data_IF_385470248850
#
_entry.id   IF_385470248850
#
_cell.length_a   1.000
_cell.length_b   1.000
_cell.length_c   1.000
_cell.angle_alpha   90.00
_cell.angle_beta   90.00
_cell.angle_gamma   90.00
#
_symmetry.space_group_name_H-M   'P 1'
#
loop_
_entity.id
_entity.type
_entity.pdbx_description
1 polymer ?
#
# COMPACT_ATOMS: atom_id res chain seq x y z
N UNK A 1 11.83 7.24 25.27
CA UNK A 1 12.59 5.98 25.30
C UNK A 1 13.20 5.76 23.67
N UNK A 2 14.48 6.20 23.06
CA UNK A 2 15.24 6.08 22.62
C UNK A 2 16.89 7.01 23.27
N UNK A 3 17.59 5.91 23.34
CA UNK A 3 18.79 6.48 23.75
C UNK A 3 19.45 7.38 23.15
N UNK A 4 19.87 8.45 23.32
CA UNK A 4 20.90 9.65 22.38
C UNK A 4 21.07 8.73 20.82
N UNK A 5 21.99 7.88 20.94
CA UNK A 5 22.71 6.95 20.20
C UNK A 5 21.79 6.60 18.69
N UNK A 6 20.20 5.81 19.44
CA UNK A 6 19.54 5.62 18.74
C UNK A 6 18.68 6.66 17.75
N UNK A 7 18.61 7.84 18.38
CA UNK A 7 18.31 8.63 17.47
C UNK A 7 19.37 8.96 16.30
N UNK A 8 20.44 9.46 16.93
CA UNK A 8 21.58 9.43 15.72
C UNK A 8 21.22 8.49 14.95
N UNK A 9 20.91 7.15 14.63
CA UNK A 9 20.93 6.12 13.88
C UNK A 9 20.08 6.51 13.47
N UNK A 10 18.48 6.83 13.38
CA UNK A 10 17.61 7.32 12.79
C UNK A 10 17.70 8.16 12.33
N UNK A 11 18.10 9.24 12.47
CA UNK A 11 18.25 10.53 11.68
C UNK A 11 19.44 10.70 10.95
N UNK A 12 20.35 9.84 11.07
CA UNK A 12 21.42 9.10 9.85
C UNK A 12 20.82 9.00 9.12
N UNK A 13 20.23 7.63 9.06
CA UNK A 13 19.50 6.47 8.55
C UNK A 13 18.59 7.86 7.44
N UNK A 14 17.33 8.40 7.90
CA UNK A 14 16.48 9.27 6.99
C UNK A 14 17.25 10.15 6.36
N UNK A 15 18.48 10.76 6.86
CA UNK A 15 19.67 12.07 5.85
C UNK A 15 19.89 10.89 4.49
N UNK A 16 21.00 9.97 4.96
CA UNK A 16 20.85 9.09 3.61
C UNK A 16 20.44 8.61 2.78
N UNK A 17 19.03 8.46 3.24
CA UNK A 17 17.72 8.01 2.34
C UNK A 17 16.96 9.23 2.07
N UNK A 18 17.20 10.43 1.91
CA UNK A 18 16.76 11.69 1.71
C UNK A 18 17.66 12.02 0.98
N UNK A 19 18.87 12.06 0.76
CA UNK A 19 20.00 11.89 -0.22
C UNK A 19 19.74 11.15 -1.16
N UNK A 20 19.35 10.21 -1.13
CA UNK A 20 19.76 9.02 -2.11
C UNK A 20 18.13 9.21 -3.05
N UNK A 21 17.00 9.75 -2.28
CA UNK A 21 16.03 10.24 -3.40
C UNK A 21 15.84 11.52 -3.77
N UNK A 22 16.85 12.44 -3.41
CA UNK A 22 17.49 13.94 -4.01
C UNK A 22 18.08 13.46 -5.06
N UNK A 23 18.94 12.48 -4.96
CA UNK A 23 19.72 12.13 -6.08
C UNK A 23 18.97 11.87 -7.48
N UNK A 24 17.84 11.14 -7.09
CA UNK A 24 17.07 10.15 -7.87
C UNK A 24 15.85 11.13 -8.50
N UNK A 25 15.61 12.04 -8.08
CA UNK A 25 14.62 13.24 -8.23
C UNK A 25 15.45 14.37 -9.52
N UNK A 26 16.73 14.33 -9.24
CA UNK A 26 18.03 15.52 -9.72
C UNK A 26 18.20 14.68 -11.39
N UNK A 27 17.86 13.21 -11.75
CA UNK A 27 18.77 11.93 -12.59
C UNK A 27 17.65 11.95 -13.17
N UNK A 28 16.48 11.79 -12.44
CA UNK A 28 15.30 11.32 -13.32
C UNK A 28 14.54 13.12 -13.55
N UNK A 29 14.59 13.79 -12.91
CA UNK A 29 14.37 15.16 -13.13
C UNK A 29 12.29 14.84 -12.34
N UNK A 30 12.03 16.55 -11.73
CA UNK A 30 11.21 16.57 -10.97
C UNK A 30 10.11 15.94 -11.49
N UNK A 31 9.57 16.17 -12.69
CA UNK A 31 8.32 15.85 -13.27
C UNK A 31 8.30 14.24 -13.63
N UNK A 32 8.87 13.67 -13.79
CA UNK A 32 9.22 11.92 -14.19
C UNK A 32 9.59 11.37 -12.66
N UNK A 33 9.48 12.12 -12.14
CA UNK A 33 9.47 11.61 -10.27
C UNK A 33 8.12 10.86 -9.86
N UNK A 34 7.45 12.53 -10.01
CA UNK A 34 6.15 12.49 -9.38
C UNK A 34 5.20 11.77 -10.11
N UNK A 35 5.26 11.96 -11.98
CA UNK A 35 4.50 10.58 -12.76
C UNK A 35 5.00 9.53 -12.84
N UNK A 36 6.11 9.06 -11.84
CA UNK A 36 5.93 7.97 -12.04
C UNK A 36 4.87 6.82 -11.88
N UNK A 37 4.74 5.48 -12.22
CA UNK A 37 3.68 4.57 -12.09
C UNK A 37 4.23 3.57 -11.48
N UNK A 38 3.24 2.69 -10.93
CA UNK A 38 3.45 1.28 -10.02
C UNK A 38 3.69 1.65 -9.07
N UNK A 39 5.00 0.33 -8.62
CA UNK A 39 5.63 0.25 -7.30
C UNK A 39 6.47 1.49 -7.16
N UNK A 40 7.11 1.94 -8.06
CA UNK A 40 8.00 3.05 -7.66
C UNK A 40 7.28 4.47 -7.21
N UNK A 41 6.49 4.71 -7.94
CA UNK A 41 5.17 5.78 -7.19
C UNK A 41 5.44 5.72 -5.60
N UNK A 42 4.80 4.23 -5.68
CA UNK A 42 4.13 4.36 -4.45
C UNK A 42 5.67 3.98 -3.06
N UNK A 43 6.88 3.02 -3.73
CA UNK A 43 8.12 3.63 -3.09
C UNK A 43 8.33 4.97 -2.69
N UNK A 44 8.80 5.43 -3.87
CA UNK A 44 8.67 7.30 -3.68
C UNK A 44 8.00 7.80 -3.01
N UNK A 45 6.72 7.81 -2.45
CA UNK A 45 5.63 8.54 -2.17
C UNK A 45 5.82 7.64 0.00
N UNK A 46 6.09 6.78 -0.28
CA UNK A 46 6.06 6.31 1.17
C UNK A 46 7.02 6.79 1.99
N UNK A 47 8.49 6.75 1.36
CA UNK A 47 9.82 6.98 1.53
C UNK A 47 10.14 8.40 2.18
N UNK A 48 9.37 9.49 0.96
CA UNK A 48 9.35 10.99 1.16
C UNK A 48 8.72 11.26 2.52
N UNK A 49 7.36 10.56 2.52
CA UNK A 49 6.38 10.86 3.98
C UNK A 49 7.26 10.43 4.98
N UNK A 50 7.62 9.41 4.76
CA UNK A 50 8.68 8.73 5.86
C UNK A 50 10.06 10.00 6.25
N UNK A 51 10.84 10.12 5.44
CA UNK A 51 11.52 11.30 6.06
C UNK A 51 10.90 12.52 6.09
N UNK A 52 10.27 12.89 5.76
CA UNK A 52 9.66 14.04 6.18
C UNK A 52 8.90 13.76 7.40
N UNK A 53 8.75 13.23 8.12
CA UNK A 53 8.20 12.90 9.26
C UNK A 53 9.43 12.98 10.23
N UNK A 54 10.21 12.08 9.88
CA UNK A 54 11.54 11.90 10.85
C UNK A 54 12.22 13.27 10.93
N UNK A 55 12.47 14.07 9.57
CA UNK A 55 12.61 15.56 9.72
C UNK A 55 11.63 16.45 10.62
N UNK A 56 10.25 15.96 10.13
CA UNK A 56 9.27 17.46 10.98
C UNK A 56 9.79 17.11 12.67
N UNK A 57 9.65 15.31 13.18
CA UNK A 57 9.48 15.21 14.62
C UNK A 57 11.24 15.95 14.77
N UNK A 58 12.30 16.01 14.38
CA UNK A 58 13.26 16.54 14.51
C UNK A 58 13.15 18.14 14.45
N UNK A 59 12.48 19.01 14.18
CA UNK A 59 12.24 20.26 14.31
C UNK A 59 10.94 20.54 15.39
N UNK A 60 10.56 19.85 15.73
CA UNK A 60 9.33 19.63 17.12
C UNK A 60 10.11 19.47 18.02
N UNK A 61 11.20 18.53 18.27
CA UNK A 61 12.54 18.04 19.45
C UNK A 61 13.40 19.42 19.57
N UNK A 62 14.03 19.99 18.85
CA UNK A 62 14.40 21.47 18.70
C UNK A 62 13.04 22.96 18.77
N UNK A 63 12.08 22.70 19.39
CA UNK A 63 11.55 23.33 19.66
C UNK A 63 11.21 23.16 21.36
N UNK A 64 11.52 21.94 21.76
CA UNK A 64 11.20 21.23 23.13
C UNK A 64 9.56 21.12 23.10
N UNK A 65 9.03 21.01 22.07
CA UNK A 65 7.53 20.71 21.56
C UNK A 65 6.94 18.51 21.82
N UNK A 66 7.44 18.20 23.22
CA UNK A 66 7.76 16.91 23.34
C UNK A 66 6.64 15.65 22.81
N UNK A 67 5.64 16.53 23.20
CA UNK A 67 3.85 15.72 22.88
C UNK A 67 3.71 15.56 20.75
N UNK A 68 3.83 17.21 20.39
CA UNK A 68 4.05 17.07 19.15
C UNK A 68 5.12 16.07 18.30
N UNK A 69 6.25 15.91 18.80
CA UNK A 69 7.70 14.76 18.41
C UNK A 69 6.89 13.20 18.64
N UNK A 70 6.26 13.17 19.94
CA UNK A 70 5.67 11.18 19.99
C UNK A 70 4.73 11.43 18.65
N UNK A 71 3.51 12.21 18.43
CA UNK A 71 2.91 12.11 18.05
C UNK A 71 3.12 11.93 16.15
N UNK A 72 3.56 12.31 15.57
CA UNK A 72 4.41 12.69 14.72
C UNK A 72 5.04 11.25 14.48
N UNK A 73 6.40 10.80 15.44
CA UNK A 73 7.10 9.42 15.62
C UNK A 73 5.80 8.51 15.43
N UNK A 74 4.95 8.48 15.98
CA UNK A 74 3.95 7.47 15.98
C UNK A 74 3.15 7.13 14.63
N UNK A 75 2.92 8.32 14.41
CA UNK A 75 2.53 7.88 12.46
C UNK A 75 3.20 7.32 11.71
N UNK A 76 4.90 8.24 12.01
CA UNK A 76 6.25 7.68 11.08
C UNK A 76 6.55 6.41 11.22
N UNK A 77 6.19 5.85 12.52
CA UNK A 77 6.83 4.41 12.35
C UNK A 77 5.59 3.77 11.74
N UNK A 78 4.49 4.01 11.76
CA UNK A 78 3.25 3.11 10.85
C UNK A 78 3.78 3.29 9.28
N UNK A 79 4.15 4.33 9.13
CA UNK A 79 4.26 5.00 7.63
C UNK A 79 6.25 3.95 7.05
N UNK A 80 7.06 3.79 8.25
CA UNK A 80 7.70 3.04 8.33
C UNK A 80 7.67 1.20 8.03
N UNK A 81 6.80 1.05 8.58
CA UNK A 81 6.23 -0.57 8.22
C UNK A 81 5.20 -1.01 6.96
N UNK A 82 4.56 0.55 6.64
CA UNK A 82 4.23 0.45 5.29
C UNK A 82 5.25 0.48 4.40
N UNK A 83 6.05 1.09 4.63
CA UNK A 83 7.42 0.68 3.47
C UNK A 83 8.26 -0.79 3.26
N UNK A 84 7.70 -1.38 4.50
CA UNK A 84 8.54 -2.42 4.44
C UNK A 84 8.03 -3.23 3.52
N UNK A 85 6.74 -3.30 2.83
CA UNK A 85 5.94 -4.32 2.15
C UNK A 85 6.53 -4.10 0.40
N UNK A 86 7.03 -2.63 0.48
CA UNK A 86 8.39 -2.46 -0.61
C UNK A 86 9.24 -3.57 -0.96
N UNK A 87 9.91 -3.81 0.25
CA UNK A 87 11.14 -5.24 0.17
C UNK A 87 10.66 -6.22 0.21
N UNK A 88 9.16 -6.35 0.35
CA UNK A 88 8.46 -7.91 0.42
C UNK A 88 8.24 -7.97 -0.77
N UNK A 89 8.38 -7.23 -2.08
CA UNK A 89 7.46 -7.04 -3.51
C UNK A 89 8.08 -7.77 -4.45
N UNK A 90 9.59 -7.47 -4.38
CA UNK A 90 10.10 -8.68 -5.62
C UNK A 90 10.10 -9.93 -5.28
N UNK A 91 9.50 -10.47 -4.29
CA UNK A 91 9.66 -11.94 -3.66
C UNK A 91 8.17 -12.98 -4.60
N UNK A 92 8.80 -14.13 -5.49
CA UNK A 92 7.69 -14.38 -5.96
C UNK A 92 6.27 -15.11 -5.16
N UNK A 93 7.05 -15.50 -4.13
CA UNK A 93 5.41 -16.30 -3.20
C UNK A 93 4.74 -14.88 -2.29
N UNK A 94 5.26 -13.62 -2.58
CA UNK A 94 4.43 -12.57 -1.91
C UNK A 94 4.42 -11.49 -2.51
N UNK A 95 4.36 -11.29 -3.81
CA UNK A 95 4.95 -10.23 -4.78
C UNK A 95 3.36 -9.59 -5.13
N UNK A 96 3.28 -10.67 -6.07
CA UNK A 96 1.44 -10.84 -6.35
C UNK A 96 0.36 -10.46 -5.62
N UNK A 97 0.38 -10.83 -4.25
CA UNK A 97 0.03 -10.62 -3.23
C UNK A 97 -0.25 -9.21 -2.58
N UNK A 98 0.85 -8.83 -2.84
CA UNK A 98 1.26 -7.24 -2.10
C UNK A 98 0.37 -6.69 -3.10
N UNK A 99 0.90 -6.70 -4.07
CA UNK A 99 0.26 -6.24 -5.82
C UNK A 99 -1.32 -5.83 -5.80
N UNK A 100 -1.62 -6.98 -5.60
CA UNK A 100 -3.40 -7.23 -5.43
C UNK A 100 -4.26 -6.25 -4.22
N UNK A 101 -3.52 -6.12 -3.08
CA UNK A 101 -3.40 -5.42 -1.66
C UNK A 101 -3.79 -3.92 -2.19
N UNK A 102 -2.63 -3.39 -2.91
CA UNK A 102 -2.12 -2.38 -3.37
C UNK A 102 -3.54 -2.01 -4.44
N UNK A 103 -3.50 -2.65 -5.49
CA UNK A 103 -4.59 -2.48 -6.10
C UNK A 103 -5.96 -2.19 -5.80
N UNK A 104 -6.73 -3.00 -4.89
CA UNK A 104 -7.84 -3.00 -3.81
C UNK A 104 -8.64 -2.11 -3.40
N UNK A 105 -7.03 -1.61 -2.50
CA UNK A 105 -6.79 -0.73 -1.89
C UNK A 105 -7.49 0.70 -2.02
N UNK A 106 -6.80 0.94 -2.98
CA UNK A 106 -6.06 2.31 -3.53
C UNK A 106 -7.91 2.26 -5.05
N UNK A 107 -8.40 1.43 -5.30
CA UNK A 107 -9.19 1.46 -6.37
C UNK A 107 -10.76 1.38 -5.84
N UNK A 108 -10.81 0.36 -4.98
CA UNK A 108 -12.22 -0.19 -4.45
C UNK A 108 -12.38 0.46 -3.16
N UNK A 109 -11.60 0.39 -2.66
CA UNK A 109 -11.97 1.05 -0.82
C UNK A 109 -12.03 2.14 -0.62
N UNK A 110 -11.39 2.90 -1.94
CA UNK A 110 -11.11 4.46 -1.24
C UNK A 110 -12.66 4.88 -2.03
N UNK A 111 -13.29 4.74 -2.86
CA UNK A 111 -14.37 4.66 -3.19
C UNK A 111 -15.80 4.48 -2.31
N UNK A 112 -15.25 3.52 -1.98
CA UNK A 112 -16.53 3.07 -0.79
C UNK A 112 -16.07 3.89 0.48
N UNK A 113 -14.74 4.71 0.69
CA UNK A 113 -14.58 5.21 1.95
C UNK A 113 -15.47 6.42 1.71
N UNK A 114 -15.77 7.14 0.83
CA UNK A 114 -15.97 8.48 0.35
C UNK A 114 -17.66 7.87 0.51
N UNK A 115 -18.30 7.37 0.02
CA UNK A 115 -20.14 7.09 0.53
C UNK A 115 -20.13 6.26 1.62
N UNK A 116 -19.48 5.61 2.88
CA UNK A 116 -19.49 5.30 3.87
C UNK A 116 -19.37 6.90 4.77
N UNK A 117 -18.67 7.96 4.37
CA UNK A 117 -18.25 8.97 5.20
C UNK A 117 -19.34 9.73 4.77
N UNK A 118 -20.64 9.84 3.69
CA UNK A 118 -21.58 10.36 3.65
C UNK A 118 -22.34 9.69 5.04
N UNK A 119 -22.55 8.91 4.85
CA UNK A 119 -23.55 8.27 5.99
C UNK A 119 -23.01 8.35 7.01
N UNK A 120 -21.76 8.13 7.50
CA UNK A 120 -21.48 8.66 8.84
C UNK A 120 -21.58 9.84 9.37
N UNK A 121 -21.82 10.97 8.87
CA UNK A 121 -21.52 12.13 8.86
C UNK A 121 -23.40 12.79 8.97
N UNK A 122 -24.16 11.94 7.91
CA UNK A 122 -25.62 11.81 8.14
C UNK A 122 -26.05 11.25 9.47
N UNK A 123 -25.38 10.32 9.84
CA UNK A 123 -25.91 9.41 10.97
C UNK A 123 -25.49 10.10 12.49
N UNK A 124 -24.16 10.62 12.56
CA UNK A 124 -23.50 11.30 13.49
C UNK A 124 -24.03 12.04 13.78
N UNK A 125 -24.72 13.13 12.93
CA UNK A 125 -25.61 14.61 13.02
C UNK A 125 -26.66 14.26 13.69
N UNK A 126 -27.51 12.91 13.30
CA UNK A 126 -29.00 13.26 13.50
C UNK A 126 -29.06 12.29 15.22
N UNK A 127 -27.91 11.44 15.63
CA UNK A 127 -27.35 11.58 16.78
C UNK A 127 -27.01 12.22 17.82
N UNK A 128 -26.39 13.27 17.38
CA UNK A 128 -25.98 14.38 18.35
C UNK A 128 -27.06 15.72 18.40
N UNK A 129 -28.01 15.72 17.28
CA UNK A 129 -29.30 16.23 17.60
C UNK A 129 -30.33 16.03 18.69
N UNK A 130 -30.30 14.19 18.70
CA UNK A 130 -30.76 13.87 19.52
C UNK A 130 -30.26 13.32 20.99
N UNK A 131 -28.92 13.60 21.29
CA UNK A 131 -28.66 13.03 22.32
C UNK A 131 -28.46 15.20 23.02
N UNK A 132 -28.40 15.97 21.63
CA UNK A 132 -28.16 17.53 22.63
C UNK A 132 -27.25 17.80 23.50
N UNK A 133 -25.49 17.60 22.98
CA UNK A 133 -24.65 16.85 24.27
C UNK A 133 -24.21 18.31 23.26
N UNK A 134 -23.59 19.36 24.47
CA UNK A 134 -22.94 20.64 24.24
C UNK A 134 -22.35 20.89 23.21
N UNK A 135 -21.84 21.35 22.50
CA UNK A 135 -21.04 22.07 21.20
C UNK A 135 -19.94 20.67 20.48
N UNK A 136 -18.99 21.20 19.83
CA UNK A 136 -17.68 20.81 19.36
C UNK A 136 -17.94 19.01 19.86
N UNK A 137 -17.41 19.07 21.11
CA UNK A 137 -17.15 17.65 21.52
C UNK A 137 -18.43 16.81 21.61
N UNK A 138 -19.56 17.01 21.48
CA UNK A 138 -20.74 15.80 21.69
C UNK A 138 -21.07 15.59 19.87
N UNK A 139 -20.80 16.50 19.16
CA UNK A 139 -20.85 15.91 17.67
C UNK A 139 -19.58 14.58 17.33
N UNK A 140 -18.16 15.06 17.52
CA UNK A 140 -17.04 14.03 17.80
C UNK A 140 -17.38 12.65 18.38
N UNK A 141 -17.99 13.21 19.32
CA UNK A 141 -18.50 11.67 20.42
C UNK A 141 -19.40 10.94 19.40
N UNK A 142 -20.47 11.52 18.74
CA UNK A 142 -21.63 10.73 17.89
C UNK A 142 -20.91 10.73 17.04
N UNK A 143 -20.00 11.28 16.33
CA UNK A 143 -18.64 10.12 15.21
C UNK A 143 -18.11 9.01 15.61
N UNK A 144 -17.96 9.34 16.59
CA UNK A 144 -16.99 8.14 17.57
C UNK A 144 -17.79 6.86 17.71
N UNK A 145 -19.45 7.10 18.11
CA UNK A 145 -20.41 6.01 18.48
C UNK A 145 -20.57 5.47 17.01
N UNK A 146 -20.79 5.91 16.20
CA UNK A 146 -21.47 5.66 14.96
C UNK A 146 -19.64 4.79 14.17
N UNK A 147 -18.80 5.62 14.25
CA UNK A 147 -17.57 4.49 13.77
C UNK A 147 -17.21 3.37 14.03
N UNK A 148 -17.31 3.35 15.72
CA UNK A 148 -17.18 2.46 16.78
C UNK A 148 -18.39 0.62 16.20
N UNK A 149 -19.23 2.04 16.33
CA UNK A 149 -20.86 0.67 15.90
C UNK A 149 -20.69 0.27 14.53
N UNK A 150 -19.91 0.61 13.39
CA UNK A 150 -19.38 -0.19 12.83
C UNK A 150 -18.37 -1.37 12.63
N UNK A 151 -17.75 -1.56 13.96
CA UNK A 151 -16.96 -2.62 14.41
C UNK A 151 -17.63 -3.23 15.10
N UNK A 152 -18.95 -2.96 15.56
CA UNK A 152 -19.77 -3.96 16.37
C UNK A 152 -19.30 -3.52 17.60
N UNK A 153 -18.99 -2.72 18.09
CA UNK A 153 -18.83 -2.19 19.17
C UNK A 153 -19.86 -1.23 19.90
N UNK A 154 -21.37 -1.33 20.18
CA UNK A 154 -22.70 -0.65 20.67
C UNK A 154 -22.23 -0.17 21.90
N UNK A 155 -22.76 1.00 23.08
CA UNK A 155 -22.76 0.66 24.57
C UNK A 155 -24.51 1.13 23.99
N UNK A 156 -25.06 0.08 24.23
CA UNK A 156 -26.39 0.45 24.57
C UNK A 156 -27.17 0.85 25.24
N UNK A 157 -26.48 0.98 26.48
CA UNK A 157 -26.72 2.12 27.79
C UNK A 157 -26.84 3.09 27.38
N UNK A 158 -25.85 3.79 26.21
CA UNK A 158 -25.50 5.15 25.75
C UNK A 158 -27.11 5.77 25.18
N UNK A 159 -27.82 4.18 24.42
CA UNK A 159 -28.99 5.13 23.47
C UNK A 159 -29.94 4.47 24.52
N UNK A 160 -30.02 3.78 25.28
CA UNK A 160 -31.01 3.87 25.97
C UNK A 160 -31.44 5.47 27.35
N UNK A 161 -30.47 5.19 27.59
CA UNK A 161 -29.72 6.73 28.63
C UNK A 161 -30.49 8.13 28.17
N UNK A 162 -30.95 8.07 27.01
CA UNK A 162 -31.49 9.74 26.44
C UNK A 162 -32.52 9.43 26.65
N UNK A 163 -32.94 10.97 26.14
CA UNK A 163 -34.50 11.50 26.17
C UNK A 163 -35.37 11.33 26.34
N UNK A 164 -35.04 10.79 24.21
CA UNK A 164 -35.92 10.07 23.44
C UNK A 164 -35.35 8.00 23.22
N UNK A 165 -35.39 7.58 24.45
CA UNK A 165 -35.05 6.20 24.15
C UNK A 165 -35.06 5.01 22.51
N UNK A 166 -37.00 5.31 22.19
CA UNK A 166 -37.44 4.87 21.32
C UNK A 166 -37.03 5.07 20.29
N UNK A 167 -37.07 6.64 19.68
CA UNK A 167 -36.45 6.99 18.96
C UNK A 167 -34.64 6.95 18.61
N UNK A 168 -34.26 7.07 19.67
CA UNK A 168 -32.72 6.62 19.95
C UNK A 168 -32.08 5.04 19.24
N UNK A 169 -33.12 4.09 19.87
CA UNK A 169 -32.93 2.38 19.41
C UNK A 169 -33.36 2.76 17.94
N UNK A 170 -34.37 3.28 17.67
CA UNK A 170 -35.11 3.35 16.39
C UNK A 170 -34.40 2.86 15.48
N UNK A 171 -33.09 4.71 15.35
CA UNK A 171 -32.55 5.18 14.62
C UNK A 171 -30.79 4.54 14.40
N UNK A 172 -30.61 3.79 15.54
CA UNK A 172 -29.61 2.71 15.61
C UNK A 172 -29.85 1.27 14.86
N UNK A 173 -30.91 0.86 14.89
CA UNK A 173 -31.16 -0.25 14.19
C UNK A 173 -31.31 0.21 12.53
N UNK A 174 -31.60 1.00 12.09
CA UNK A 174 -31.87 1.63 10.85
C UNK A 174 -30.21 1.97 10.55
N UNK A 175 -29.44 2.45 11.25
CA UNK A 175 -28.40 2.88 11.07
C UNK A 175 -27.34 1.31 11.00
N UNK A 176 -27.94 0.48 11.97
CA UNK A 176 -26.94 -1.09 11.73
C UNK A 176 -27.62 -2.01 10.35
N UNK A 177 -28.63 -1.77 10.36
CA UNK A 177 -29.37 -1.86 8.63
C UNK A 177 -28.08 -1.47 7.57
N UNK A 178 -28.31 -0.10 7.24
CA UNK A 178 -27.89 0.75 5.90
C UNK A 178 -26.70 0.01 6.21
N UNK A 179 -25.93 0.17 7.20
CA UNK A 179 -24.20 0.23 7.20
C UNK A 179 -24.45 -1.25 6.94
N UNK A 180 -24.88 -2.26 7.44
CA UNK A 180 -24.94 -3.95 7.05
C UNK A 180 -24.68 -3.72 5.68
N UNK A 181 -25.58 -3.82 4.94
CA UNK A 181 -26.01 -3.26 3.55
C UNK A 181 -25.21 -2.94 2.95
N UNK A 182 -24.38 -1.56 3.12
CA UNK A 182 -23.46 -1.11 2.01
C UNK A 182 -22.23 -1.74 2.56
N UNK A 183 -21.83 -2.43 3.49
CA UNK A 183 -20.38 -3.37 3.76
C UNK A 183 -20.62 -4.74 2.76
N UNK A 184 -22.17 -5.15 3.33
CA UNK A 184 -22.26 -6.82 2.06
C UNK A 184 -22.08 -6.35 0.57
N UNK A 185 -22.24 -4.89 -0.20
CA UNK A 185 -22.70 -4.56 -1.12
C UNK A 185 -20.49 -4.45 -1.48
N UNK A 186 -19.81 -3.71 -0.65
CA UNK A 186 -18.71 -3.22 -0.74
C UNK A 186 -17.91 -4.64 -1.14
N UNK A 187 -17.72 -5.79 0.04
CA UNK A 187 -17.56 -7.36 -0.14
C UNK A 187 -17.35 -8.29 -1.24
N UNK A 188 -18.81 -7.96 -1.82
CA UNK A 188 -19.58 -9.02 -2.90
C UNK A 188 -19.49 -7.98 -3.85
N UNK A 189 -19.98 -7.10 -4.53
CA UNK A 189 -19.68 -6.74 -5.91
C UNK A 189 -18.65 -5.72 -6.26
N UNK A 190 -17.89 -5.31 -5.25
CA UNK A 190 -16.68 -4.67 -6.74
C UNK A 190 -14.98 -5.62 -5.97
N UNK A 191 -15.37 -6.17 -4.49
CA UNK A 191 -14.15 -7.27 -4.47
C UNK A 191 -14.16 -8.59 -5.23
N UNK A 192 -15.08 -9.31 -5.68
CA UNK A 192 -15.69 -10.13 -6.65
C UNK A 192 -15.15 -9.87 -7.91
N UNK A 193 -15.34 -8.98 -8.65
CA UNK A 193 -14.57 -8.83 -9.97
C UNK A 193 -13.62 -8.28 -10.16
N UNK A 194 -13.50 -7.12 -9.57
CA UNK A 194 -11.69 -6.83 -9.27
C UNK A 194 -10.70 -7.91 -8.88
N UNK A 195 -10.89 -8.49 -8.00
CA UNK A 195 -10.33 -9.81 -7.16
C UNK A 195 -10.26 -10.58 -8.32
N UNK A 196 -11.46 -11.47 -9.34
CA UNK A 196 -10.99 -12.15 -10.47
C UNK A 196 -9.77 -11.49 -11.58
N UNK A 197 -9.99 -10.14 -11.83
CA UNK A 197 -9.41 -9.67 -12.77
C UNK A 197 -7.77 -9.17 -12.23
N UNK A 198 -7.98 -8.47 -10.97
CA UNK A 198 -6.56 -8.39 -10.81
C UNK A 198 -5.87 -9.56 -10.21
N UNK A 199 -6.29 -10.67 -9.88
CA UNK A 199 -5.31 -12.20 -9.73
C UNK A 199 -4.99 -12.38 -11.16
N UNK A 200 -5.67 -12.56 -12.15
CA UNK A 200 -5.55 -12.36 -13.34
C UNK A 200 -4.23 -12.16 -14.20
N UNK A 201 -4.58 -10.71 -13.27
CA UNK A 201 -3.35 -9.54 -14.35
C UNK A 201 -1.87 -9.37 -13.14
N UNK A 202 -2.26 -9.71 -11.43
CA UNK A 202 -1.32 -9.97 -10.68
C UNK A 202 0.23 -10.62 -10.92
N UNK A 203 0.29 -11.35 -11.46
CA UNK A 203 0.84 -11.84 -12.28
C UNK A 203 2.35 -11.08 -13.22
N UNK A 204 1.33 -10.69 -14.53
CA UNK A 204 1.98 -10.19 -15.13
C UNK A 204 2.12 -8.74 -14.60
N UNK A 205 1.79 -8.13 -13.37
CA UNK A 205 2.07 -6.89 -12.94
C UNK A 205 3.25 -7.34 -12.12
N UNK A 206 3.41 -7.81 -11.47
CA UNK A 206 4.32 -8.66 -10.49
C UNK A 206 5.78 -9.01 -11.44
N UNK A 207 5.44 -9.42 -12.17
CA UNK A 207 6.78 -9.64 -13.42
C UNK A 207 7.38 -8.29 -13.76
N UNK A 208 6.57 -7.18 -14.28
CA UNK A 208 7.25 -6.45 -14.56
C UNK A 208 7.72 -4.86 -13.47
N UNK A 209 6.59 -5.35 -12.23
CA UNK A 209 7.45 -4.41 -11.33
C UNK A 209 8.91 -5.11 -10.71
N UNK A 210 9.04 -6.45 -10.46
CA UNK A 210 10.14 -7.10 -10.24
C UNK A 210 11.38 -6.63 -11.21
N UNK A 211 11.24 -6.82 -12.96
CA UNK A 211 11.80 -6.56 -13.68
C UNK A 211 12.57 -4.86 -13.54
N UNK A 212 11.60 -3.79 -13.28
CA UNK A 212 11.71 -2.39 -13.04
C UNK A 212 12.16 -2.17 -11.47
N UNK A 213 12.35 -2.80 -10.48
CA UNK A 213 13.41 -2.87 -9.27
C UNK A 213 14.38 -3.22 -9.43
N UNK A 214 14.42 -4.50 -10.55
CA UNK A 214 15.89 -4.95 -10.68
C UNK A 214 16.61 -4.13 -11.87
N UNK A 215 16.18 -3.39 -12.39
CA UNK A 215 16.89 -2.30 -13.03
C UNK A 215 17.57 -1.01 -12.37
N UNK A 216 16.67 -0.93 -11.30
CA UNK A 216 16.74 0.00 -10.33
C UNK A 216 17.97 0.19 -9.34
N UNK A 217 17.38 -1.07 -9.08
CA UNK A 217 19.11 -1.71 -8.53
C UNK A 217 20.35 -1.68 -9.11
N UNK A 218 20.13 -2.07 -10.38
CA UNK A 218 21.43 -2.59 -11.45
C UNK A 218 22.00 -0.90 -11.92
N UNK A 219 20.96 -0.04 -11.67
CA UNK A 219 21.37 1.38 -12.18
C UNK A 219 22.45 1.97 -10.51
N UNK A 220 21.94 1.79 -9.84
CA UNK A 220 22.85 1.89 -8.67
C UNK A 220 23.77 1.30 -8.33
N UNK A 221 24.20 0.24 -9.12
CA UNK A 221 25.53 -0.33 -8.70
C UNK A 221 26.51 0.19 -9.60
N UNK A 222 27.89 0.56 -9.65
CA UNK A 222 29.25 0.70 -10.29
C UNK A 222 29.24 -0.07 -11.61
N UNK A 223 29.54 0.78 -12.65
CA UNK A 223 29.75 0.22 -13.99
C UNK A 223 30.63 -0.69 -13.64
N UNK A 224 31.87 -1.40 -13.05
CA UNK A 224 32.83 -2.03 -12.93
C UNK A 224 32.03 -3.75 -12.26
N UNK A 225 31.58 -2.96 -11.55
CA UNK A 225 30.78 -4.43 -11.05
C UNK A 225 29.78 -5.02 -11.75
N UNK A 226 28.85 -4.20 -12.54
CA UNK A 226 28.13 -5.20 -13.57
C UNK A 226 28.58 -5.39 -14.67
N UNK A 227 29.66 -4.75 -15.23
CA UNK A 227 30.72 -5.50 -16.05
C UNK A 227 31.04 -6.63 -15.72
N UNK A 228 32.03 -7.06 -14.23
CA UNK A 228 32.34 -8.23 -14.08
C UNK A 228 31.39 -9.28 -14.25
N UNK A 229 30.18 -9.03 -13.94
CA UNK A 229 28.96 -10.08 -14.19
C UNK A 229 28.34 -10.16 -15.34
N UNK A 230 28.77 -9.87 -16.73
CA UNK A 230 28.34 -9.43 -18.10
C UNK A 230 28.57 -11.13 -18.39
N UNK A 231 30.12 -11.25 -18.66
CA UNK A 231 29.69 -12.66 -19.25
C UNK A 231 29.30 -13.79 -18.60
N UNK A 232 28.44 -13.75 -17.72
CA UNK A 232 28.26 -15.21 -16.94
C UNK A 232 26.50 -15.16 -17.73
N UNK A 233 26.04 -14.22 -18.97
CA UNK A 233 24.81 -14.87 -19.42
C UNK A 233 24.90 -14.86 -21.06
N UNK A 234 25.98 -13.67 -21.68
CA UNK A 234 26.53 -13.48 -22.84
C UNK A 234 27.04 -14.32 -23.74
N UNK A 235 27.16 -14.42 -24.76
CA UNK A 235 27.82 -15.58 -25.43
C UNK A 235 28.12 -14.46 -26.71
N UNK A 236 29.52 -14.36 -27.08
CA UNK A 236 29.75 -13.49 -28.65
C UNK A 236 30.07 -14.57 -29.54
N UNK A 237 29.01 -14.57 -30.80
CA UNK A 237 29.07 -15.27 -31.73
C UNK A 237 29.60 -14.39 -32.82
N UNK A 238 30.61 -14.87 -33.89
CA UNK A 238 30.80 -14.20 -35.03
C UNK A 238 31.13 -12.50 -34.95
N UNK A 239 31.16 -11.70 -33.43
CA UNK A 239 31.38 -10.22 -33.21
C UNK A 239 30.10 -9.90 -32.72
N UNK A 240 28.94 -11.14 -33.19
CA UNK A 240 27.68 -10.31 -32.35
C UNK A 240 27.22 -10.88 -31.22
N UNK A 241 26.43 -10.11 -30.06
CA UNK A 241 26.28 -10.32 -28.73
C UNK A 241 24.64 -11.25 -29.13
N UNK A 242 24.59 -12.59 -28.37
CA UNK A 242 23.52 -13.48 -28.01
C UNK A 242 23.44 -13.69 -26.64
N UNK A 243 22.14 -13.63 -26.23
CA UNK A 243 21.86 -14.11 -25.03
C UNK A 243 21.53 -15.30 -24.72
N UNK A 244 22.33 -16.22 -23.72
CA UNK A 244 21.75 -17.95 -23.97
C UNK A 244 20.77 -17.99 -22.82
N UNK A 245 20.10 -18.98 -23.76
CA UNK A 245 18.55 -19.41 -23.29
C UNK A 245 18.96 -21.31 -23.39
N UNK A 246 18.39 -21.49 -21.69
CA UNK A 246 18.50 -22.79 -21.98
C UNK A 246 16.72 -23.77 -21.86
N UNK A 247 16.38 -24.08 -22.76
CA UNK A 247 15.31 -24.86 -23.15
C UNK A 247 15.23 -26.18 -22.89
N UNK A 248 14.20 -26.25 -22.28
CA UNK A 248 14.18 -27.89 -21.81
C UNK A 248 12.90 -28.16 -22.29
N UNK A 249 12.54 -28.61 -23.56
CA UNK A 249 11.35 -29.44 -23.89
C UNK A 249 11.20 -30.83 -24.03
N UNK A 250 10.49 -30.74 -22.97
CA UNK A 250 10.21 -32.51 -22.87
C UNK A 250 9.25 -33.17 -23.82
N UNK A 251 8.85 -32.48 -24.71
CA UNK A 251 8.01 -32.61 -26.04
C UNK A 251 8.53 -33.67 -27.03
N UNK A 252 10.16 -32.76 -26.65
CA UNK A 252 10.97 -33.85 -28.41
C UNK A 252 11.60 -34.95 -27.87
N UNK A 253 11.14 -35.89 -26.69
CA UNK A 253 11.19 -37.38 -26.74
C UNK A 253 10.33 -37.87 -26.78
N UNK A 254 8.90 -37.41 -28.05
CA UNK A 254 8.82 -38.37 -29.26
C UNK A 254 9.75 -38.87 -29.91
N UNK A 255 9.99 -40.13 -30.36
CA UNK A 255 10.22 -40.71 -31.65
C UNK A 255 10.09 -40.07 -32.27
N UNK A 256 10.72 -39.04 -33.58
CA UNK A 256 10.63 -38.74 -34.82
C UNK A 256 10.05 -40.38 -35.73
N UNK A 257 8.81 -40.63 -36.04
CA UNK A 257 8.11 -41.74 -36.59
C UNK A 257 8.85 -41.29 -38.26
N UNK A 258 9.94 -42.28 -37.99
CA UNK A 258 10.66 -42.30 -39.35
C UNK A 258 9.57 -43.03 -40.41
N UNK A 259 8.51 -42.19 -40.73
CA UNK A 259 8.05 -42.78 -42.03
C UNK A 259 8.82 -42.73 -43.27
N UNK A 260 9.79 -43.40 -43.67
CA UNK A 260 10.40 -44.15 -44.59
C UNK A 260 9.77 -45.20 -44.66
N UNK A 261 8.77 -45.18 -46.34
CA UNK A 261 8.07 -45.75 -47.05
C UNK A 261 7.92 -47.57 -46.82
N UNK A 262 6.33 -47.96 -47.44
CA UNK A 262 6.72 -48.88 -47.98
C UNK A 262 5.35 -48.80 -48.93
N UNK A 263 5.82 -49.59 -50.19
CA UNK A 263 4.69 -49.69 -51.65
C UNK A 263 3.55 -49.93 -51.56
N UNK A 264 2.40 -50.08 -52.17
CA UNK A 264 1.51 -50.65 -52.43
C UNK A 264 0.17 -49.90 -52.22
#
# INVERSE_FOLDING_TARGET
IISGCGRAIVILGALLKSAREIHEMRTLGLWNYINSTGSIFLENVLACSFCTGIFTAQIFHLFEMQQHETLILAFTSLIGWGYMFFFIMPFRFTGPFVIMIYKMLFNDVLRFCIIYIIFLAGFSQSFFILFNENGFQGYISSIKQCFLGLLGDFDLDYYVGGKYPLTSVALLVLYVVVITILLLNLLIAMMGDTYADVKKSAKKLWHLERARIALDLENGISKSKRDLNFNKYWVDIQGERYLQVEQVNNDLNCPIDDETNDDD
#
